data_IF_148373900905
#
_entry.id   IF_148373900905
#
_cell.length_a   1.000
_cell.length_b   1.000
_cell.length_c   1.000
_cell.angle_alpha   90.00
_cell.angle_beta   90.00
_cell.angle_gamma   90.00
#
_symmetry.space_group_name_H-M   'P 1'
#
loop_
_entity.id
_entity.type
_entity.pdbx_description
1 polymer ?
#
# COMPACT_ATOMS: atom_id res chain seq x y z
N UNK A 1 54.76 -19.54 50.28
CA UNK A 1 53.23 -19.55 50.37
C UNK A 1 52.96 -18.04 49.50
N UNK A 2 53.39 -17.17 49.67
CA UNK A 2 53.01 -15.57 48.96
C UNK A 2 53.09 -15.50 47.54
N UNK A 3 53.28 -16.61 46.46
CA UNK A 3 53.07 -16.58 45.28
C UNK A 3 51.78 -16.84 44.90
N UNK A 4 51.21 -17.77 45.65
CA UNK A 4 49.86 -18.33 45.31
C UNK A 4 48.94 -17.38 45.73
N UNK A 5 48.56 -17.13 46.65
CA UNK A 5 47.68 -16.01 46.68
C UNK A 5 47.65 -14.77 45.91
N UNK A 6 49.06 -14.65 44.93
CA UNK A 6 48.98 -13.16 43.66
C UNK A 6 48.13 -13.95 42.98
N UNK A 7 48.34 -15.09 42.66
CA UNK A 7 48.08 -15.68 41.30
C UNK A 7 46.04 -16.10 41.50
N UNK A 8 45.81 -16.51 42.56
CA UNK A 8 44.56 -16.33 42.80
C UNK A 8 43.60 -15.02 42.87
N UNK A 9 44.21 -13.90 43.49
CA UNK A 9 43.70 -12.75 43.22
C UNK A 9 43.41 -12.15 41.59
N UNK A 10 44.59 -12.15 40.96
CA UNK A 10 44.84 -11.84 39.52
C UNK A 10 43.47 -12.63 38.83
N UNK A 11 43.41 -13.56 38.94
CA UNK A 11 42.22 -14.96 38.45
C UNK A 11 40.93 -14.75 38.48
N UNK A 12 41.04 -13.92 40.11
CA UNK A 12 39.29 -13.29 40.21
C UNK A 12 39.21 -12.04 39.97
N UNK A 13 40.12 -11.24 39.88
CA UNK A 13 40.39 -9.95 39.55
C UNK A 13 39.93 -10.15 37.45
N UNK A 14 40.10 -10.80 36.65
CA UNK A 14 39.93 -10.90 35.65
C UNK A 14 39.02 -11.46 35.21
N UNK A 15 38.49 -12.85 36.03
CA UNK A 15 36.95 -13.18 35.66
C UNK A 15 35.95 -12.25 35.82
N UNK A 16 36.46 -11.28 37.25
CA UNK A 16 35.05 -10.29 37.09
C UNK A 16 35.50 -9.03 36.18
N UNK A 17 36.52 -8.91 35.88
CA UNK A 17 36.53 -7.87 34.46
C UNK A 17 36.09 -9.20 33.02
N UNK A 18 36.30 -9.62 32.73
CA UNK A 18 35.24 -10.59 31.99
C UNK A 18 33.94 -11.23 32.06
N UNK A 19 33.33 -11.02 33.18
CA UNK A 19 31.74 -10.85 33.33
C UNK A 19 31.66 -9.26 33.09
N UNK A 20 31.90 -8.68 33.82
CA UNK A 20 31.80 -7.19 33.47
C UNK A 20 31.93 -6.77 32.15
N UNK A 21 32.55 -7.09 31.23
CA UNK A 21 32.68 -6.46 29.98
C UNK A 21 31.36 -7.19 28.86
N UNK A 22 31.27 -8.44 29.66
CA UNK A 22 30.26 -9.36 28.42
C UNK A 22 28.90 -8.52 29.40
N UNK A 23 28.70 -8.32 30.68
CA UNK A 23 27.59 -7.65 30.73
C UNK A 23 27.44 -6.20 29.87
N UNK A 24 28.18 -5.50 29.74
CA UNK A 24 28.22 -4.51 28.83
C UNK A 24 28.18 -4.06 27.48
N UNK A 25 28.38 -5.79 26.59
CA UNK A 25 28.32 -5.87 25.50
C UNK A 25 26.72 -6.39 25.37
N UNK A 26 26.34 -7.03 26.46
CA UNK A 26 25.13 -7.44 26.46
C UNK A 26 24.02 -6.43 26.23
N UNK A 27 24.26 -5.48 27.08
CA UNK A 27 23.87 -4.08 27.12
C UNK A 27 23.72 -3.26 25.92
N UNK A 28 25.00 -3.10 25.12
CA UNK A 28 24.93 -2.69 23.78
C UNK A 28 24.03 -3.62 22.83
N UNK A 29 24.53 -4.21 22.51
CA UNK A 29 23.55 -5.05 21.72
C UNK A 29 22.12 -5.41 21.89
N UNK A 30 21.72 -4.80 23.73
CA UNK A 30 19.94 -5.07 23.80
C UNK A 30 19.78 -3.43 23.65
N UNK A 31 20.58 -2.34 23.22
CA UNK A 31 20.17 -0.91 23.60
C UNK A 31 20.23 -0.66 21.85
N UNK A 32 21.46 -1.72 20.63
CA UNK A 32 21.28 -1.92 19.50
C UNK A 32 19.86 -2.12 18.67
N UNK A 33 19.27 -3.67 19.39
CA UNK A 33 18.20 -3.86 18.83
C UNK A 33 16.75 -3.01 19.11
N UNK A 34 16.89 -2.21 20.11
CA UNK A 34 15.78 -1.34 20.78
C UNK A 34 15.73 -0.33 19.88
N UNK A 35 17.37 0.37 19.83
CA UNK A 35 16.96 1.53 18.33
C UNK A 35 16.46 0.92 17.09
N UNK A 36 17.10 -0.25 16.93
CA UNK A 36 16.50 -1.12 15.37
C UNK A 36 14.98 -1.24 15.65
N UNK A 37 14.26 -1.36 16.62
CA UNK A 37 13.17 -1.83 16.89
C UNK A 37 11.93 -0.43 17.00
N UNK A 38 12.52 0.64 16.84
CA UNK A 38 11.79 2.11 16.88
C UNK A 38 11.15 2.62 15.95
N UNK A 39 11.74 2.34 14.45
CA UNK A 39 11.47 3.01 13.07
C UNK A 39 10.07 2.46 12.79
N UNK A 40 9.76 1.61 13.32
CA UNK A 40 8.10 0.72 12.82
C UNK A 40 6.91 1.78 13.38
N UNK A 41 6.88 3.21 13.29
CA UNK A 41 6.03 3.91 14.03
C UNK A 41 5.10 3.66 12.94
N UNK A 42 3.59 3.15 13.11
CA UNK A 42 2.67 3.48 12.11
C UNK A 42 2.49 5.01 12.22
N UNK A 43 2.75 5.27 10.80
CA UNK A 43 2.38 6.78 10.46
C UNK A 43 0.65 7.76 11.05
N UNK A 44 0.57 8.07 11.94
CA UNK A 44 -0.67 8.90 12.51
C UNK A 44 -1.26 9.82 11.65
N UNK A 45 -2.58 9.77 11.62
CA UNK A 45 -3.27 10.63 10.51
C UNK A 45 -2.73 12.23 10.96
N UNK A 46 -2.65 12.53 12.33
CA UNK A 46 -2.23 13.49 13.02
C UNK A 46 -1.41 14.21 12.24
N UNK A 47 0.03 13.72 12.05
CA UNK A 47 1.14 13.33 11.21
C UNK A 47 1.03 13.98 10.17
N UNK A 48 0.53 13.12 9.26
CA UNK A 48 0.17 13.56 7.58
C UNK A 48 -0.68 14.36 7.66
N UNK A 49 -0.99 15.03 8.63
CA UNK A 49 -1.71 16.70 8.27
C UNK A 49 -0.97 17.23 8.78
N UNK A 50 -0.30 17.36 9.50
CA UNK A 50 0.56 18.42 10.39
C UNK A 50 1.99 18.28 8.83
N UNK A 51 2.24 17.63 8.82
CA UNK A 51 3.31 17.61 7.53
C UNK A 51 2.99 18.09 5.97
N UNK A 52 1.52 18.53 6.10
CA UNK A 52 1.21 18.37 4.87
C UNK A 52 1.22 17.69 3.42
N UNK A 53 1.21 15.92 4.24
CA UNK A 53 1.03 15.01 3.04
C UNK A 53 -0.73 14.89 2.00
N UNK A 54 0.00 14.43 0.89
CA UNK A 54 -1.26 14.43 0.10
C UNK A 54 -1.72 12.88 0.50
N UNK A 55 -3.02 13.06 0.90
CA UNK A 55 -3.56 11.73 1.04
C UNK A 55 -4.95 11.23 1.15
N UNK A 56 -5.45 10.29 0.70
CA UNK A 56 -6.85 9.55 0.47
C UNK A 56 -7.43 8.33 0.95
N UNK A 57 -8.46 7.97 0.77
CA UNK A 57 -9.13 6.81 1.10
C UNK A 57 -9.05 5.73 0.01
N UNK A 58 -9.88 4.41 -0.01
CA UNK A 58 -9.92 3.44 -1.18
C UNK A 58 -11.15 2.80 -0.30
N UNK A 59 -12.67 2.70 -0.91
CA UNK A 59 -13.51 2.12 -1.07
C UNK A 59 -14.21 1.55 -1.72
N UNK A 60 -14.83 0.81 -1.34
CA UNK A 60 -16.34 -0.28 -1.99
C UNK A 60 -17.29 -0.08 -2.10
N UNK A 61 -18.20 -1.05 -2.12
CA UNK A 61 -19.70 -1.24 -1.70
C UNK A 61 -19.96 -2.04 -0.29
N UNK A 62 -18.77 -2.08 0.42
CA UNK A 62 -18.52 -2.67 1.65
C UNK A 62 -18.65 -1.24 2.82
N UNK A 63 -18.63 -0.12 2.25
CA UNK A 63 -19.07 1.07 3.04
C UNK A 63 -20.27 1.21 3.09
N UNK A 64 -21.06 1.13 2.34
CA UNK A 64 -22.56 1.01 2.33
C UNK A 64 -22.34 2.48 1.96
N UNK A 65 -23.35 3.11 2.47
CA UNK A 65 -23.78 4.58 2.37
C UNK A 65 -23.20 5.57 2.52
N UNK A 66 -22.86 6.51 2.02
CA UNK A 66 -21.97 7.42 2.62
C UNK A 66 -22.58 8.99 2.79
N UNK A 67 -22.47 9.77 4.26
CA UNK A 67 -22.73 10.88 4.05
C UNK A 67 -21.35 12.00 3.40
N UNK A 68 -22.01 12.34 2.15
CA UNK A 68 -20.80 12.78 1.53
C UNK A 68 -20.49 14.25 1.92
N UNK A 69 -21.53 14.77 2.44
CA UNK A 69 -21.18 16.32 3.07
C UNK A 69 -20.54 16.47 4.13
N UNK A 70 -20.64 15.47 5.10
CA UNK A 70 -19.41 14.93 6.09
C UNK A 70 -17.94 14.25 5.62
N UNK A 71 -18.08 13.75 4.56
CA UNK A 71 -16.67 13.61 3.81
C UNK A 71 -16.21 14.37 3.49
N UNK A 72 -16.97 15.23 2.30
CA UNK A 72 -15.91 16.18 1.88
C UNK A 72 -15.36 17.55 2.59
N UNK A 73 -16.35 17.74 4.56
CA UNK A 73 -15.40 18.14 4.82
C UNK A 73 -14.09 18.17 5.30
N UNK A 74 -13.89 16.65 5.06
CA UNK A 74 -12.42 15.70 5.90
C UNK A 74 -11.39 16.16 4.54
N UNK A 75 -11.89 16.68 3.35
CA UNK A 75 -10.40 17.16 2.54
C UNK A 75 -9.79 16.11 1.94
N UNK A 76 -10.36 14.62 1.62
CA UNK A 76 -9.68 13.65 0.87
C UNK A 76 -9.12 14.41 -0.51
N UNK A 77 -7.45 14.52 -0.71
CA UNK A 77 -7.23 14.83 -1.85
C UNK A 77 -7.55 14.17 -3.15
N UNK A 78 -7.81 12.62 -2.83
CA UNK A 78 -8.17 11.46 -3.58
C UNK A 78 -8.93 10.41 -2.98
N UNK A 79 -9.85 9.80 -4.00
CA UNK A 79 -10.14 8.30 -3.75
C UNK A 79 -10.65 7.44 -4.73
N UNK A 80 -9.67 6.52 -4.81
CA UNK A 80 -10.35 4.90 -4.90
C UNK A 80 -11.47 4.37 -4.67
N UNK A 81 -11.83 3.70 -6.06
CA UNK A 81 -13.60 2.82 -5.59
C UNK A 81 -13.00 1.66 -6.49
N UNK A 82 -13.62 0.76 -5.88
CA UNK A 82 -13.91 -0.64 -6.46
C UNK A 82 -14.58 -0.56 -7.85
N UNK A 83 -14.14 -1.23 -8.76
CA UNK A 83 -15.18 -1.28 -10.20
C UNK A 83 -15.77 -1.96 -10.44
N UNK A 84 -14.73 -3.39 -10.70
CA UNK A 84 -15.22 -4.36 -10.61
C UNK A 84 -14.20 -5.54 -10.16
N UNK A 85 -14.60 -6.87 -9.82
CA UNK A 85 -13.79 -7.89 -9.33
C UNK A 85 -14.01 -9.11 -10.79
N UNK A 86 -12.58 -9.49 -11.40
CA UNK A 86 -12.90 -10.72 -11.80
C UNK A 86 -13.63 -10.49 -13.06
N UNK A 87 -14.41 -11.38 -14.00
CA UNK A 87 -14.66 -10.83 -15.43
C UNK A 87 -15.79 -10.87 -15.23
N UNK A 88 -16.76 -10.42 -14.16
CA UNK A 88 -17.90 -9.99 -14.17
C UNK A 88 -18.68 -9.28 -13.17
N UNK A 89 -18.07 -9.42 -12.06
CA UNK A 89 -18.53 -8.60 -10.97
C UNK A 89 -18.57 -7.05 -11.23
N UNK A 90 -19.77 -6.22 -10.98
CA UNK A 90 -19.33 -5.02 -10.49
C UNK A 90 -20.27 -4.38 -9.38
N UNK A 91 -19.00 -3.65 -8.84
CA UNK A 91 -19.53 -2.97 -7.59
C UNK A 91 -20.39 -2.06 -7.38
N UNK A 92 -21.38 -2.60 -6.50
CA UNK A 92 -22.95 -2.01 -6.64
C UNK A 92 -22.92 -1.05 -6.43
N UNK A 93 -22.01 -0.22 -5.96
CA UNK A 93 -22.13 1.16 -5.35
C UNK A 93 -21.24 2.26 -6.32
N UNK A 94 -20.10 1.74 -7.00
CA UNK A 94 -19.11 1.92 -7.76
C UNK A 94 -20.11 3.53 -8.54
N UNK A 95 -20.81 3.05 -9.34
CA UNK A 95 -21.40 4.60 -10.28
C UNK A 95 -21.87 5.51 -9.20
N UNK A 96 -22.50 5.48 -8.33
CA UNK A 96 -22.73 6.39 -7.19
C UNK A 96 -22.32 6.85 -6.70
N UNK A 97 -20.91 6.05 -6.68
CA UNK A 97 -20.24 6.67 -5.69
C UNK A 97 -19.06 7.67 -5.99
N UNK A 98 -18.79 7.27 -7.79
CA UNK A 98 -18.10 7.90 -8.58
C UNK A 98 -18.70 9.37 -9.15
N UNK A 99 -19.62 9.31 -9.30
CA UNK A 99 -20.55 10.63 -9.66
C UNK A 99 -20.59 11.32 -8.06
N UNK A 100 -20.56 10.97 -6.95
CA UNK A 100 -20.88 11.85 -6.23
C UNK A 100 -19.28 12.58 -5.59
N UNK A 101 -18.34 11.56 -6.11
CA UNK A 101 -17.02 12.61 -5.53
C UNK A 101 -17.05 13.19 -6.66
N UNK A 102 -16.52 13.07 -7.94
CA UNK A 102 -16.83 14.04 -8.61
C UNK A 102 -17.65 15.53 -9.16
N UNK A 103 -18.50 15.36 -7.99
CA UNK A 103 -19.64 16.37 -8.01
C UNK A 103 -18.96 17.55 -6.76
N UNK A 104 -18.33 17.02 -6.17
CA UNK A 104 -17.56 17.11 -5.22
C UNK A 104 -15.73 17.80 -5.40
N UNK A 105 -15.57 17.74 -5.99
CA UNK A 105 -13.99 18.22 -7.26
C UNK A 105 -12.86 17.09 -6.21
N UNK A 106 -13.88 16.07 -5.96
CA UNK A 106 -12.49 14.96 -5.25
C UNK A 106 -12.01 14.48 -6.55
N UNK A 107 -10.18 14.26 -6.89
CA UNK A 107 -9.57 13.43 -7.71
C UNK A 107 -10.14 11.86 -7.45
N UNK A 108 -10.75 11.29 -8.24
CA UNK A 108 -10.92 10.02 -8.40
C UNK A 108 -9.86 9.10 -9.10
N UNK A 109 -10.41 8.09 -8.77
CA UNK A 109 -9.24 6.28 -9.44
C UNK A 109 -10.61 5.37 -8.96
N UNK A 110 -10.26 4.64 -10.37
CA UNK A 110 -11.02 3.27 -10.40
C UNK A 110 -9.93 1.99 -10.12
N UNK A 111 -10.37 0.95 -9.41
CA UNK A 111 -9.51 -0.15 -9.31
C UNK A 111 -10.40 -1.16 -9.92
N UNK A 112 -9.51 -2.71 -10.08
CA UNK A 112 -10.20 -3.58 -10.32
C UNK A 112 -9.89 -4.64 -9.53
N UNK A 113 -10.21 -5.65 -8.55
CA UNK A 113 -10.08 -6.91 -8.04
C UNK A 113 -9.72 -7.72 -8.68
N UNK A 114 -8.20 -8.28 -8.87
CA UNK A 114 -8.23 -9.32 -9.71
C UNK A 114 -8.33 -11.00 -9.28
N UNK A 115 -8.90 -11.68 -9.97
CA UNK A 115 -9.54 -12.93 -9.83
C UNK A 115 -8.53 -13.92 -10.42
N UNK A 116 -7.66 -14.91 -9.73
CA UNK A 116 -7.00 -15.93 -10.65
C UNK A 116 -8.02 -17.27 -10.75
N UNK A 117 -9.52 -16.83 -11.12
CA UNK A 117 -10.50 -18.18 -11.92
C UNK A 117 -10.58 -17.51 -13.01
N UNK A 118 -10.18 -16.28 -13.46
CA UNK A 118 -10.64 -16.19 -14.96
C UNK A 118 -9.47 -15.14 -15.55
N UNK A 119 -9.45 -14.87 -17.08
CA UNK A 119 -8.62 -14.75 -18.21
C UNK A 119 -8.06 -13.35 -17.76
N UNK A 120 -6.89 -12.76 -17.51
CA UNK A 120 -6.96 -11.19 -17.24
C UNK A 120 -7.46 -10.72 -18.56
N UNK A 121 -7.11 -10.91 -19.83
CA UNK A 121 -7.72 -10.19 -21.04
C UNK A 121 -9.14 -10.25 -20.81
N UNK A 122 -10.20 -10.86 -19.89
CA UNK A 122 -11.40 -10.74 -20.15
C UNK A 122 -11.81 -10.13 -19.05
N UNK A 123 -10.67 -10.14 -17.81
CA UNK A 123 -10.94 -9.02 -16.75
C UNK A 123 -10.67 -7.84 -16.63
N UNK A 124 -9.48 -7.54 -17.88
CA UNK A 124 -9.29 -6.07 -18.48
C UNK A 124 -10.17 -5.58 -19.28
N UNK A 125 -11.10 -6.22 -20.00
CA UNK A 125 -12.36 -5.98 -20.98
C UNK A 125 -13.45 -5.63 -19.85
N UNK A 126 -13.66 -6.41 -19.31
CA UNK A 126 -14.88 -5.82 -18.00
C UNK A 126 -15.01 -4.87 -17.90
N UNK A 127 -13.60 -4.92 -16.93
CA UNK A 127 -13.20 -3.55 -16.01
C UNK A 127 -13.31 -2.56 -16.74
N UNK A 128 -12.30 -2.23 -18.73
CA UNK A 128 -12.99 -1.16 -19.40
C UNK A 128 -14.21 -0.93 -19.61
N UNK A 129 -15.21 -1.59 -19.52
CA UNK A 129 -16.68 -1.25 -19.64
C UNK A 129 -16.95 -1.16 -18.50
N UNK A 130 -16.95 -0.72 -17.68
CA UNK A 130 -17.86 -0.27 -16.68
C UNK A 130 -17.28 0.87 -15.52
N UNK A 131 -15.89 0.61 -15.56
CA UNK A 131 -14.94 2.16 -15.54
C UNK A 131 -14.48 2.90 -15.77
N UNK A 132 -14.87 4.38 -14.98
CA UNK A 132 -14.61 5.98 -15.14
C UNK A 132 -13.09 6.02 -15.46
N UNK A 133 -12.96 6.64 -16.58
CA UNK A 133 -11.06 7.20 -16.71
C UNK A 133 -11.53 8.55 -17.58
N UNK A 134 -12.33 9.39 -17.11
CA UNK A 134 -12.16 10.68 -18.13
C UNK A 134 -11.23 11.76 -17.61
N UNK A 135 -11.17 12.79 -17.86
CA UNK A 135 -10.19 13.67 -17.92
C UNK A 135 -10.22 14.38 -16.03
N UNK A 136 -9.52 14.58 -15.58
CA UNK A 136 -8.86 14.63 -14.18
C UNK A 136 -9.08 13.33 -13.39
N UNK A 137 -9.61 12.23 -13.92
CA UNK A 137 -9.63 10.98 -12.87
C UNK A 137 -7.38 10.22 -13.34
N UNK A 138 -7.45 9.80 -12.12
CA UNK A 138 -6.40 8.80 -11.83
C UNK A 138 -6.29 7.81 -12.92
N UNK A 139 -4.83 7.10 -12.90
CA UNK A 139 -4.83 6.26 -13.79
C UNK A 139 -5.64 4.88 -13.14
N UNK A 140 -6.03 4.00 -14.43
CA UNK A 140 -6.78 2.76 -13.36
C UNK A 140 -6.04 2.04 -12.72
N UNK A 141 -6.52 1.26 -11.89
CA UNK A 141 -5.82 0.32 -10.90
C UNK A 141 -6.22 -1.09 -11.14
N UNK A 142 -4.69 -1.96 -11.08
CA UNK A 142 -4.89 -3.34 -11.21
C UNK A 142 -4.67 -3.71 -9.90
N UNK A 143 -5.22 -3.69 -8.94
CA UNK A 143 -5.31 -4.76 -7.62
C UNK A 143 -5.24 -6.21 -7.60
N UNK A 144 -3.60 -5.95 -7.18
CA UNK A 144 -3.35 -7.40 -7.17
C UNK A 144 -3.14 -8.61 -5.84
N UNK A 145 -3.77 -9.62 -5.33
CA UNK A 145 -3.28 -9.60 -4.00
C UNK A 145 -3.16 -11.42 -4.49
N UNK A 146 -2.97 -11.71 -2.88
CA UNK A 146 -2.64 -13.12 -2.73
C UNK A 146 -4.19 -13.87 -2.58
N UNK A 147 -4.28 -14.63 -3.07
CA UNK A 147 -5.97 -15.74 -2.83
C UNK A 147 -5.52 -16.95 -1.91
N UNK A 148 -6.20 -17.48 -1.65
CA UNK A 148 -6.28 -18.66 -0.58
C UNK A 148 -5.69 -19.80 -1.70
N UNK A 149 -6.22 -19.86 -2.61
CA UNK A 149 -5.10 -20.99 -3.86
C UNK A 149 -4.84 -19.94 -4.85
N UNK A 150 -3.02 -19.73 -5.19
CA UNK A 150 -2.72 -19.52 -6.20
C UNK A 150 -2.70 -20.37 -7.34
N UNK A 151 -2.76 -19.77 -8.92
CA UNK A 151 -2.03 -20.93 -10.20
C UNK A 151 -0.52 -21.05 -9.90
N UNK A 152 -0.07 -21.68 -10.74
CA UNK A 152 1.43 -21.81 -11.06
C UNK A 152 1.75 -20.67 -11.34
N UNK A 153 3.14 -19.62 -10.71
CA UNK A 153 3.51 -18.54 -10.73
C UNK A 153 3.54 -17.70 -12.17
N UNK A 154 4.00 -18.71 -13.46
CA UNK A 154 4.25 -18.37 -14.56
C UNK A 154 2.51 -17.97 -14.85
N UNK A 155 1.60 -18.68 -14.77
CA UNK A 155 0.32 -18.30 -15.01
C UNK A 155 -0.37 -17.05 -14.56
N UNK A 156 0.32 -16.45 -13.07
CA UNK A 156 -0.04 -15.56 -12.57
C UNK A 156 0.45 -14.20 -13.10
N UNK A 157 1.69 -14.27 -13.50
CA UNK A 157 2.47 -13.45 -14.14
C UNK A 157 1.82 -12.83 -15.18
N UNK A 158 1.38 -13.95 -16.31
CA UNK A 158 0.71 -13.73 -17.88
C UNK A 158 0.11 -13.17 -17.61
N UNK A 159 -1.34 -14.09 -16.79
CA UNK A 159 -2.41 -13.01 -16.93
C UNK A 159 -2.73 -11.92 -16.76
N UNK A 160 -1.49 -11.40 -15.28
CA UNK A 160 -1.76 -9.92 -14.94
C UNK A 160 -1.23 -8.82 -15.51
N UNK A 161 0.34 -9.41 -16.97
CA UNK A 161 0.45 -8.97 -18.11
C UNK A 161 -0.08 -8.30 -18.99
N UNK A 162 -1.44 -9.73 -18.94
CA UNK A 162 -2.41 -9.79 -20.11
C UNK A 162 -3.33 -8.71 -19.96
N UNK A 163 -3.62 -8.69 -18.89
CA UNK A 163 -4.58 -7.68 -18.42
C UNK A 163 -4.00 -5.67 -18.29
N UNK A 164 -2.53 -5.65 -17.82
CA UNK A 164 -1.86 -4.38 -18.11
C UNK A 164 -2.12 -4.36 -19.46
N UNK A 165 -1.57 -5.28 -20.41
CA UNK A 165 -1.14 -4.73 -21.87
C UNK A 165 -2.63 -4.28 -22.45
N UNK A 166 -3.39 -4.64 -22.30
CA UNK A 166 -5.17 -4.77 -22.82
C UNK A 166 -5.29 -3.20 -22.28
N UNK A 167 -5.14 -2.98 -20.83
CA UNK A 167 -5.41 -1.36 -20.10
C UNK A 167 -4.58 -0.40 -20.72
N UNK A 168 -3.51 -0.40 -21.22
CA UNK A 168 -2.57 -0.06 -21.25
C UNK A 168 -2.74 0.76 -22.96
N UNK A 169 -3.32 -0.28 -23.68
CA UNK A 169 -3.36 0.34 -25.42
C UNK A 169 -4.64 0.68 -25.07
N UNK A 170 -5.95 0.16 -24.42
CA UNK A 170 -7.02 1.22 -24.57
C UNK A 170 -7.19 2.86 -23.93
N UNK A 171 -5.66 2.90 -23.11
CA UNK A 171 -6.51 4.26 -22.22
C UNK A 171 -5.43 5.08 -22.54
N UNK A 172 -4.02 4.26 -22.94
CA UNK A 172 -2.57 5.04 -23.47
C UNK A 172 -1.81 5.34 -22.63
N UNK A 173 -2.88 5.04 -21.07
CA UNK A 173 -1.74 5.02 -20.16
C UNK A 173 -1.34 3.81 -19.12
N UNK A 174 -0.67 3.88 -18.63
CA UNK A 174 -0.33 2.50 -17.87
C UNK A 174 -1.06 2.54 -16.19
N UNK A 175 -1.28 1.51 -15.97
CA UNK A 175 -2.35 1.27 -14.97
C UNK A 175 -1.51 1.31 -13.96
N UNK A 176 -1.93 1.77 -12.69
CA UNK A 176 -1.54 1.49 -11.27
C UNK A 176 -1.61 0.17 -10.58
N UNK A 177 -0.16 -0.42 -9.87
CA UNK A 177 -0.67 -1.43 -9.59
C UNK A 177 -0.58 -1.72 -7.97
N UNK A 178 -1.59 -1.68 -7.62
CA UNK A 178 -1.67 -2.16 -5.94
C UNK A 178 -1.02 -4.06 -5.58
N UNK A 179 -0.72 -4.40 -4.94
CA UNK A 179 -0.37 -5.09 -3.99
C UNK A 179 0.41 -5.31 -2.68
N UNK A 180 0.57 -5.85 -1.97
CA UNK A 180 2.27 -5.92 -1.78
C UNK A 180 3.47 -6.13 -1.94
N UNK A 181 4.52 -6.27 -1.43
CA UNK A 181 5.86 -5.81 -2.21
C UNK A 181 6.46 -6.93 -2.53
N UNK A 182 6.27 -7.98 -1.41
CA UNK A 182 6.56 -9.51 -1.74
C UNK A 182 6.01 -9.84 -2.88
N UNK A 183 4.18 -9.33 -2.77
CA UNK A 183 3.72 -10.33 -4.23
C UNK A 183 4.46 -9.39 -5.44
N UNK A 184 4.97 -7.95 -5.64
CA UNK A 184 5.31 -7.45 -6.88
C UNK A 184 6.18 -8.04 -7.12
N UNK A 185 7.51 -7.99 -6.64
CA UNK A 185 9.07 -8.54 -5.98
C UNK A 185 8.69 -10.07 -7.19
N UNK A 186 7.74 -11.17 -6.47
CA UNK A 186 7.38 -12.44 -7.19
C UNK A 186 6.92 -12.41 -8.13
N UNK A 187 5.91 -11.41 -8.77
CA UNK A 187 5.39 -11.77 -10.35
C UNK A 187 5.61 -10.78 -11.06
N UNK A 188 5.80 -9.38 -10.38
CA UNK A 188 5.81 -8.24 -11.49
C UNK A 188 7.13 -7.51 -11.68
N UNK A 189 7.62 -7.82 -11.01
CA UNK A 189 8.82 -6.86 -10.81
C UNK A 189 10.12 -7.14 -11.91
N UNK A 190 10.37 -8.41 -12.47
CA UNK A 190 10.77 -8.20 -13.25
C UNK A 190 10.23 -8.62 -14.67
N UNK A 191 8.93 -8.43 -14.59
CA UNK A 191 8.45 -8.20 -16.24
C UNK A 191 7.87 -6.90 -16.56
N UNK A 192 7.99 -5.86 -15.41
CA UNK A 192 7.64 -5.05 -15.71
C UNK A 192 9.03 -3.76 -15.67
N UNK A 193 9.71 -4.05 -14.73
CA UNK A 193 11.06 -3.47 -14.50
C UNK A 193 10.65 -2.08 -13.46
N UNK A 194 10.96 -0.91 -13.78
CA UNK A 194 10.95 0.28 -12.98
C UNK A 194 9.16 1.26 -13.38
N UNK A 195 8.75 0.79 -14.73
CA UNK A 195 8.49 1.25 -15.46
C UNK A 195 6.68 1.55 -15.16
N UNK A 196 6.09 1.22 -13.64
CA UNK A 196 4.37 1.32 -13.20
C UNK A 196 4.60 2.32 -12.30
N UNK A 197 3.69 2.97 -11.82
CA UNK A 197 2.89 3.31 -10.53
C UNK A 197 2.80 2.46 -9.89
N UNK A 198 3.42 1.94 -8.33
CA UNK A 198 3.41 1.15 -7.66
C UNK A 198 2.56 2.34 -6.67
N UNK A 199 1.19 1.17 -5.84
CA UNK A 199 0.73 1.72 -4.74
C UNK A 199 0.35 0.04 -3.81
N UNK A 200 1.22 0.17 -2.81
CA UNK A 200 1.93 -0.75 -1.82
C UNK A 200 1.06 -1.00 -0.51
N UNK A 201 0.37 -1.73 -0.07
CA UNK A 201 -0.15 -2.00 0.99
C UNK A 201 0.88 -2.58 2.00
N UNK A 202 1.47 -1.75 2.48
CA UNK A 202 2.51 -2.49 4.09
C UNK A 202 1.63 -1.81 5.46
N UNK A 203 0.78 -2.19 6.11
CA UNK A 203 0.05 -1.17 7.31
C UNK A 203 1.32 -1.78 8.57
N UNK A 204 2.42 -2.32 8.73
CA UNK A 204 3.43 -2.15 9.48
C UNK A 204 4.66 -1.24 9.63
N UNK A 205 4.98 -0.59 8.55
CA UNK A 205 5.76 -0.13 8.02
C UNK A 205 6.22 0.63 6.84
N UNK A 206 6.65 1.91 6.32
CA UNK A 206 6.69 2.60 5.47
C UNK A 206 7.25 1.67 4.46
N UNK A 207 6.88 1.46 2.75
CA UNK A 207 7.56 0.53 2.19
C UNK A 207 9.52 0.69 1.73
N UNK A 208 10.04 0.09 1.61
CA UNK A 208 11.25 0.00 1.27
C UNK A 208 11.03 0.07 -0.16
N UNK A 209 11.25 0.72 -1.23
CA UNK A 209 10.47 0.73 -2.57
C UNK A 209 10.48 2.30 -2.86
N UNK A 210 10.56 2.07 -4.23
CA UNK A 210 10.03 3.07 -4.88
C UNK A 210 8.10 2.90 -5.02
N UNK A 211 7.57 3.52 -4.35
CA UNK A 211 6.12 3.56 -4.35
C UNK A 211 5.63 5.22 -4.69
N UNK A 212 4.48 4.96 -5.37
CA UNK A 212 3.26 6.44 -5.80
C UNK A 212 2.79 6.67 -4.58
N UNK A 213 2.14 5.31 -4.42
CA UNK A 213 1.04 5.02 -3.06
C UNK A 213 1.02 4.15 -2.24
N UNK A 214 0.76 4.87 -0.86
CA UNK A 214 1.36 3.38 0.24
C UNK A 214 -0.24 3.23 0.77
N UNK A 215 -0.53 2.84 1.19
CA UNK A 215 -2.25 2.25 2.16
C UNK A 215 -1.81 1.77 3.64
N UNK A 216 -1.80 2.70 4.04
CA UNK A 216 -0.83 2.47 5.40
C UNK A 216 -1.89 1.55 6.63
N UNK A 217 -3.48 1.68 6.52
CA UNK A 217 -4.14 0.59 7.36
C UNK A 217 -5.47 0.78 6.75
N UNK A 218 -6.25 -0.42 7.19
CA UNK A 218 -7.24 -0.68 7.01
C UNK A 218 -8.34 -0.31 8.19
N UNK A 219 -8.10 0.34 8.92
CA UNK A 219 -8.65 0.62 10.48
C UNK A 219 -9.16 2.04 10.25
N UNK A 220 -8.81 2.65 9.10
CA UNK A 220 -8.99 4.40 9.38
C UNK A 220 -10.59 5.04 9.78
N UNK A 221 -10.53 5.86 10.31
CA UNK A 221 -12.20 6.08 10.81
C UNK A 221 -12.51 7.11 9.87
N UNK A 222 -13.10 7.94 9.06
CA UNK A 222 -13.36 8.95 9.15
C UNK A 222 -14.77 9.78 8.79
N UNK A 223 -15.42 10.70 8.79
CA UNK A 223 -16.21 11.02 8.87
C UNK A 223 -17.32 11.48 7.60
N UNK A 224 -18.32 10.58 7.93
CA UNK A 224 -19.18 10.88 6.83
C UNK A 224 -18.87 9.02 6.19
N UNK A 225 -18.41 7.94 6.74
CA UNK A 225 -18.37 6.86 6.17
C UNK A 225 -18.82 5.98 7.60
N UNK A 226 -19.33 5.14 7.31
CA UNK A 226 -20.01 3.96 8.63
C UNK A 226 -18.47 2.76 8.17
N UNK A 227 -17.76 2.65 9.70
CA UNK A 227 -16.89 1.85 9.70
C UNK A 227 -16.18 2.39 9.42
N UNK A 228 -15.10 1.22 8.58
CA UNK A 228 -13.80 1.82 8.41
C UNK A 228 -13.42 2.06 7.03
N UNK A 229 -12.06 2.17 6.42
CA UNK A 229 -11.75 2.43 5.23
C UNK A 229 -9.96 2.27 5.28
N UNK A 230 -9.98 2.08 3.78
CA UNK A 230 -8.48 2.05 3.69
C UNK A 230 -7.76 3.72 3.75
N UNK A 231 -6.73 3.66 4.39
CA UNK A 231 -5.95 5.15 4.27
C UNK A 231 -4.77 5.20 3.41
N UNK A 232 -5.17 5.90 2.70
CA UNK A 232 -3.53 6.03 1.59
C UNK A 232 -2.90 7.33 1.82
N UNK A 233 -1.69 7.55 1.81
CA UNK A 233 -0.84 8.11 1.33
C UNK A 233 0.03 8.47 -0.26
N UNK A 234 -0.17 9.84 -0.51
CA UNK A 234 0.52 9.54 -2.00
C UNK A 234 2.03 10.46 -2.24
N UNK A 235 3.03 9.84 -2.86
CA UNK A 235 4.69 10.05 -2.27
C UNK A 235 4.81 11.38 -3.25
N UNK A 236 4.24 12.34 -3.06
CA UNK A 236 4.41 13.46 -3.95
C UNK A 236 3.42 14.79 -3.62
N UNK A 237 4.07 15.77 -4.13
CA UNK A 237 3.33 17.27 -4.20
C UNK A 237 1.72 17.15 -4.79
N UNK A 238 0.61 17.96 -4.77
CA UNK A 238 -0.35 18.89 -5.30
C UNK A 238 0.25 18.25 -6.57
N UNK A 239 0.90 19.27 -7.29
CA UNK A 239 1.17 19.22 -8.73
C UNK A 239 1.97 17.92 -9.07
N UNK A 240 2.94 17.29 -8.75
CA UNK A 240 2.84 15.66 -9.30
C UNK A 240 1.32 14.83 -8.92
N UNK A 241 0.98 14.41 -8.10
CA UNK A 241 -0.37 14.09 -8.38
C UNK A 241 -1.15 14.68 -9.58
N UNK A 242 -1.18 15.66 -9.73
CA UNK A 242 -2.33 16.14 -10.92
C UNK A 242 -1.35 15.76 -12.44
N UNK A 243 0.08 15.69 -12.22
CA UNK A 243 0.23 15.48 -13.57
C UNK A 243 0.18 13.92 -13.93
N UNK A 244 -0.44 13.40 -12.65
CA UNK A 244 -0.98 11.68 -13.20
C UNK A 244 -2.33 11.64 -13.99
N UNK A 245 -2.76 12.95 -13.75
CA UNK A 245 -4.34 12.38 -14.31
C UNK A 245 -4.50 12.44 -15.98
N UNK A 246 -5.52 11.84 -16.13
CA UNK A 246 -6.10 11.28 -17.98
C UNK A 246 -5.95 13.18 -18.46
#
# INVERSE_FOLDING_TARGET
MYSKYQSYHKLQLMTSFLKTTKLLFLILLLTQCTTYATDYRRVTFKQIKSEGKIWGIDMSHHQSDIDWNKLKKQKPHFIFFKATEGASHTDSKYKSNYKNAKELDIIVGSYHFFSYTSNGKYQANHFLSVAKYEEGDLPLVLDAEYAKKMPADKVVTKELIDFLKVITKKTGKKPIIYCDYDYYKKYLERELKTEHLLWICDYRRKPNCDWTFWQTTDQFKISGVKGTVDFNIFNGSKKQLRALLF
#
